data_IF_498222329631
#
_entry.id   IF_498222329631
#
_cell.length_a   1.000
_cell.length_b   1.000
_cell.length_c   1.000
_cell.angle_alpha   90.00
_cell.angle_beta   90.00
_cell.angle_gamma   90.00
#
_symmetry.space_group_name_H-M   'P 1'
#
loop_
_entity.id
_entity.type
_entity.pdbx_description
1 polymer ?
#
# COMPACT_ATOMS: atom_id res chain seq x y z
N UNK A 1 14.88 -10.88 -11.00
CA UNK A 1 14.01 -11.54 -10.03
C UNK A 1 12.63 -12.76 -11.12
N UNK A 2 12.65 -13.41 -10.81
CA UNK A 2 11.34 -14.32 -11.64
C UNK A 2 10.62 -15.00 -10.57
N UNK A 3 9.42 -15.12 -11.23
CA UNK A 3 8.42 -15.68 -10.34
C UNK A 3 9.14 -16.88 -9.02
N UNK A 4 10.08 -18.06 -9.67
CA UNK A 4 10.45 -18.72 -9.01
C UNK A 4 11.44 -18.00 -8.14
N UNK A 5 11.79 -17.19 -8.02
CA UNK A 5 12.81 -16.13 -6.88
C UNK A 5 11.99 -15.36 -5.87
N UNK A 6 10.82 -15.11 -6.40
CA UNK A 6 10.26 -14.08 -5.63
C UNK A 6 9.19 -14.79 -4.12
N UNK A 7 9.21 -14.34 -3.52
CA UNK A 7 8.60 -15.07 -1.98
C UNK A 7 7.23 -14.79 -1.88
N UNK A 8 7.21 -13.20 -2.80
CA UNK A 8 5.69 -12.69 -2.41
C UNK A 8 5.41 -11.39 -3.13
N UNK A 9 4.53 -11.14 -3.70
CA UNK A 9 4.13 -9.73 -4.24
C UNK A 9 3.85 -9.01 -2.12
N UNK A 10 3.79 -7.80 -2.06
CA UNK A 10 3.39 -7.08 -0.90
C UNK A 10 1.73 -7.24 -0.40
N UNK A 11 0.93 -6.91 -0.95
CA UNK A 11 -0.72 -7.63 -1.44
C UNK A 11 -0.67 -8.73 -0.97
N UNK A 12 -0.34 -9.68 -0.78
CA UNK A 12 -0.45 -10.59 -0.57
C UNK A 12 -0.07 -11.30 0.69
N UNK A 13 0.91 -10.66 1.49
CA UNK A 13 2.02 -10.21 2.62
C UNK A 13 0.55 -9.57 3.78
N UNK A 14 0.08 -8.41 2.93
CA UNK A 14 -0.70 -7.38 3.78
C UNK A 14 -2.27 -8.25 3.42
N UNK A 15 -2.27 -8.97 3.34
CA UNK A 15 -3.86 -10.17 3.33
C UNK A 15 -3.92 -11.11 3.82
N UNK A 16 -2.41 -11.23 4.58
CA UNK A 16 -2.36 -12.51 5.65
C UNK A 16 -2.39 -13.80 4.66
N UNK A 17 -2.41 -13.92 2.96
CA UNK A 17 -2.32 -15.15 2.04
C UNK A 17 -0.54 -15.97 2.15
N UNK A 18 0.37 -14.88 2.46
CA UNK A 18 1.46 -15.29 3.13
C UNK A 18 2.66 -14.77 3.58
N UNK A 19 3.55 -15.48 4.31
CA UNK A 19 3.40 -14.85 5.84
C UNK A 19 4.93 -14.05 5.53
N UNK A 20 5.23 -13.31 6.43
CA UNK A 20 5.83 -11.80 6.16
C UNK A 20 7.45 -12.54 6.99
N UNK A 21 7.85 -11.51 7.68
CA UNK A 21 9.12 -12.13 8.19
C UNK A 21 8.94 -13.54 9.47
N UNK A 22 9.47 -14.40 9.31
CA UNK A 22 9.27 -15.56 10.14
C UNK A 22 10.40 -15.82 11.23
N UNK A 23 11.23 -15.16 11.30
CA UNK A 23 12.61 -15.16 12.23
C UNK A 23 13.10 -13.91 12.58
N UNK A 24 14.13 -13.53 13.66
CA UNK A 24 15.12 -13.05 13.38
C UNK A 24 16.40 -12.60 13.10
N UNK A 25 16.56 -14.05 12.70
CA UNK A 25 17.72 -14.22 11.78
C UNK A 25 17.64 -13.77 9.95
N UNK A 26 16.51 -13.25 9.40
CA UNK A 26 15.77 -13.54 8.42
C UNK A 26 16.76 -12.58 7.64
N UNK A 27 17.28 -12.18 6.39
CA UNK A 27 17.54 -11.13 5.66
C UNK A 27 16.59 -10.53 4.80
N UNK A 28 15.51 -9.42 4.50
CA UNK A 28 14.57 -9.66 3.93
C UNK A 28 14.82 -8.25 2.75
N UNK A 29 14.97 -8.69 1.38
CA UNK A 29 14.79 -8.08 0.59
C UNK A 29 14.00 -7.27 -0.26
N UNK A 30 12.67 -6.24 0.22
CA UNK A 30 11.86 -5.56 -0.51
C UNK A 30 12.38 -4.39 -1.19
N UNK A 31 11.74 -4.85 -2.92
CA UNK A 31 12.33 -4.16 -3.52
C UNK A 31 10.44 -3.77 -4.54
N UNK A 32 10.18 -2.57 -4.12
CA UNK A 32 9.28 -2.06 -4.70
C UNK A 32 9.20 -1.03 -6.34
N UNK A 33 8.39 -0.78 -7.07
CA UNK A 33 8.39 0.64 -7.96
C UNK A 33 7.93 1.18 -7.88
N UNK A 34 6.44 1.30 -6.94
CA UNK A 34 5.56 1.95 -6.79
C UNK A 34 4.33 1.32 -7.86
N UNK A 35 3.43 1.49 -7.01
CA UNK A 35 2.22 1.17 -7.91
C UNK A 35 0.69 2.05 -7.86
N UNK A 36 0.28 2.89 -9.05
CA UNK A 36 -0.78 4.10 -8.55
C UNK A 36 -1.93 3.70 -7.89
N UNK A 37 -2.27 2.34 -7.41
CA UNK A 37 -3.70 2.23 -6.50
C UNK A 37 -3.08 2.41 -5.41
N UNK A 38 -1.80 2.36 -4.46
CA UNK A 38 -1.42 2.88 -3.42
C UNK A 38 -2.13 4.72 -2.97
N UNK A 39 -1.57 5.55 -4.42
CA UNK A 39 -1.82 6.20 -4.48
C UNK A 39 -3.08 7.14 -4.49
N UNK A 40 -3.98 6.39 -4.94
CA UNK A 40 -5.96 6.83 -5.43
C UNK A 40 -6.25 6.01 -3.84
N UNK A 41 -6.04 5.01 -3.24
CA UNK A 41 -6.50 5.01 -2.04
C UNK A 41 -6.14 5.65 -0.81
N UNK A 42 -5.06 6.37 -0.60
CA UNK A 42 -4.48 7.28 -0.05
C UNK A 42 -5.60 8.18 -0.12
N UNK A 43 -5.51 8.93 -1.61
CA UNK A 43 -6.11 9.91 -2.12
C UNK A 43 -7.64 9.86 -1.27
N UNK A 44 -7.83 8.92 -1.37
CA UNK A 44 -9.64 8.71 -1.12
C UNK A 44 -9.55 9.01 0.35
N UNK A 45 -8.61 8.37 1.25
CA UNK A 45 -8.68 8.24 2.62
C UNK A 45 -8.48 9.64 2.85
N UNK A 46 -7.37 10.02 2.66
CA UNK A 46 -7.24 12.10 2.99
C UNK A 46 -8.42 12.51 2.80
N UNK A 47 -9.59 12.55 1.76
CA UNK A 47 -10.61 13.14 1.29
C UNK A 47 -11.54 12.73 2.16
N UNK A 48 -11.88 11.81 2.86
CA UNK A 48 -12.74 11.59 3.63
C UNK A 48 -12.38 11.89 4.75
N UNK A 49 -11.21 12.07 5.13
CA UNK A 49 -10.65 12.80 6.89
C UNK A 49 -10.84 14.19 6.47
N UNK A 50 -10.41 14.83 5.31
CA UNK A 50 -10.48 16.38 4.77
C UNK A 50 -11.76 16.56 5.30
N UNK A 51 -12.74 15.71 4.81
CA UNK A 51 -14.47 15.88 4.99
C UNK A 51 -14.76 15.83 6.85
N UNK A 52 -14.28 14.75 7.28
CA UNK A 52 -14.94 14.78 8.39
C UNK A 52 -13.95 16.06 9.52
N UNK A 53 -13.11 16.70 9.32
CA UNK A 53 -12.46 17.99 9.51
C UNK A 53 -12.80 19.03 9.22
N UNK A 54 -13.45 19.07 8.56
CA UNK A 54 -14.20 20.51 7.68
C UNK A 54 -12.78 20.91 6.93
N UNK A 55 -11.57 20.08 6.66
CA UNK A 55 -10.28 20.88 5.91
C UNK A 55 -10.86 20.88 4.20
N UNK A 56 -10.61 21.92 3.59
CA UNK A 56 -10.87 21.91 2.57
C UNK A 56 -11.47 23.05 1.53
N UNK A 57 -11.77 23.11 0.10
CA UNK A 57 -12.28 23.79 -0.59
C UNK A 57 -13.24 22.87 -1.71
N UNK A 58 -14.53 23.29 -1.71
CA UNK A 58 -15.14 21.97 -2.80
C UNK A 58 -15.14 23.35 -3.78
N UNK A 59 -14.92 22.80 -5.28
CA UNK A 59 -14.77 23.96 -6.45
C UNK A 59 -15.98 22.82 -7.36
N UNK A 60 -16.19 23.99 -8.34
CA UNK A 60 -17.12 24.30 -9.18
C UNK A 60 -17.80 22.90 -9.87
N UNK A 61 -16.48 22.26 -10.27
CA UNK A 61 -16.37 21.06 -11.20
C UNK A 61 -15.98 19.63 -10.58
N UNK A 62 -15.76 19.67 -9.14
CA UNK A 62 -15.08 18.78 -8.26
C UNK A 62 -16.11 17.74 -7.88
#
# INVERSE_FOLDING_TARGET
LSEATLHAELGQIAAGLKPGRQSDGETILFWHRGLSLSDIALGKAMLAKAGENGIGQRLRFA
#
